data_IF_215563984494
#
_entry.id   IF_215563984494
#
_cell.length_a   1.000
_cell.length_b   1.000
_cell.length_c   1.000
_cell.angle_alpha   90.00
_cell.angle_beta   90.00
_cell.angle_gamma   90.00
#
_symmetry.space_group_name_H-M   'P 1'
#
loop_
_entity.id
_entity.type
_entity.pdbx_description
1 polymer ?
#
# COMPACT_ATOMS: atom_id res chain seq x y z
N UNK A 1 -11.77 31.43 19.51
CA UNK A 1 -10.38 30.80 18.58
C UNK A 1 -10.55 29.50 19.03
N UNK A 2 -10.28 28.73 17.50
CA UNK A 2 -10.57 27.21 17.68
C UNK A 2 -9.31 27.03 18.36
N UNK A 3 -9.59 25.70 18.66
CA UNK A 3 -8.56 25.59 20.16
C UNK A 3 -7.28 24.71 19.04
N UNK A 4 -6.51 24.51 19.40
CA UNK A 4 -4.89 24.18 18.38
C UNK A 4 -4.27 22.48 18.85
N UNK A 5 -5.34 22.35 19.86
CA UNK A 5 -5.03 21.02 20.36
C UNK A 5 -6.02 19.69 19.24
N UNK A 6 -6.66 20.28 18.43
CA UNK A 6 -7.58 19.22 17.42
C UNK A 6 -7.00 19.00 16.14
N UNK A 7 -5.70 19.87 15.78
CA UNK A 7 -5.03 19.46 14.73
C UNK A 7 -3.77 18.29 15.65
N UNK A 8 -3.72 17.92 16.21
CA UNK A 8 -2.79 17.40 17.38
C UNK A 8 -3.30 15.65 17.51
N UNK A 9 -4.30 15.36 16.51
CA UNK A 9 -4.59 13.64 16.91
C UNK A 9 -5.15 13.04 15.57
N UNK A 10 -3.94 13.62 14.61
CA UNK A 10 -3.70 12.19 13.52
C UNK A 10 -2.13 11.70 14.32
N UNK A 11 -2.23 10.78 14.26
CA UNK A 11 -0.88 10.16 15.04
C UNK A 11 0.13 10.42 13.93
N UNK A 12 0.88 10.40 13.69
CA UNK A 12 2.65 10.44 13.05
C UNK A 12 2.49 9.50 12.22
N UNK A 13 1.62 8.33 12.26
CA UNK A 13 1.71 7.23 11.49
C UNK A 13 0.51 7.66 10.42
N UNK A 14 -0.44 8.85 10.18
CA UNK A 14 -0.82 8.82 9.37
C UNK A 14 -0.31 9.58 8.24
N UNK A 15 0.48 10.47 8.44
CA UNK A 15 1.84 11.44 7.97
C UNK A 15 2.97 10.61 6.94
N UNK A 16 2.46 9.23 7.00
CA UNK A 16 3.67 8.64 6.33
C UNK A 16 2.67 8.03 5.08
N UNK A 17 1.43 7.79 4.76
CA UNK A 17 0.59 7.76 4.37
C UNK A 17 0.63 9.04 3.43
N UNK A 18 1.06 9.69 3.89
CA UNK A 18 0.95 11.36 3.10
C UNK A 18 2.12 10.98 2.22
N UNK A 19 3.48 9.96 2.22
CA UNK A 19 4.15 10.36 1.59
C UNK A 19 4.06 9.30 -0.29
N UNK A 20 3.69 10.42 -1.23
CA UNK A 20 3.27 10.71 -2.60
C UNK A 20 3.64 9.14 -3.57
N UNK A 21 4.86 8.88 -3.30
CA UNK A 21 5.32 7.39 -3.77
C UNK A 21 4.64 6.41 -3.17
N UNK A 22 4.26 6.01 -1.76
CA UNK A 22 3.53 5.06 -1.23
C UNK A 22 2.03 4.94 -1.80
N UNK A 23 1.54 6.27 -1.69
CA UNK A 23 -0.06 6.08 -2.09
C UNK A 23 0.32 5.80 -4.12
N UNK A 24 1.26 6.30 -4.59
CA UNK A 24 1.48 5.99 -5.89
C UNK A 24 1.44 4.51 -6.02
N UNK A 25 2.33 3.90 -5.28
CA UNK A 25 2.47 2.17 -5.29
C UNK A 25 1.18 1.49 -4.53
N UNK A 26 0.59 2.39 -3.74
CA UNK A 26 -0.53 1.09 -3.28
C UNK A 26 -2.07 1.82 -4.59
N UNK A 27 -2.05 2.92 -5.11
CA UNK A 27 -2.93 2.70 -5.89
C UNK A 27 -2.57 2.20 -7.11
N UNK A 28 -1.54 2.12 -8.24
CA UNK A 28 -1.18 1.43 -8.76
C UNK A 28 -1.38 -0.43 -8.63
N UNK A 29 -0.90 -0.82 -7.32
CA UNK A 29 -1.50 -1.79 -7.24
C UNK A 29 -3.15 -2.46 -6.73
N UNK A 30 -3.29 -1.58 -6.17
CA UNK A 30 -5.33 -1.03 -6.81
C UNK A 30 -5.66 -1.09 -7.85
N UNK A 31 -5.64 -0.74 -8.40
CA UNK A 31 -5.66 -0.55 -10.22
C UNK A 31 -5.58 -1.93 -10.64
N UNK A 32 -4.26 -2.60 -10.57
CA UNK A 32 -3.97 -3.58 -10.88
C UNK A 32 -4.95 -4.70 -10.94
N UNK A 33 -5.10 -4.95 -9.39
CA UNK A 33 -6.22 -5.80 -8.73
C UNK A 33 -7.50 -6.06 -9.44
N UNK A 34 -7.95 -4.53 -9.44
CA UNK A 34 -9.15 -4.26 -10.19
C UNK A 34 -9.33 -4.64 -11.37
N UNK A 35 -8.46 -4.50 -12.25
CA UNK A 35 -8.10 -4.51 -13.94
C UNK A 35 -7.97 -6.34 -14.05
N UNK A 36 -7.21 -7.25 -12.58
CA UNK A 36 -7.36 -8.30 -12.99
C UNK A 36 -9.04 -9.27 -12.56
N UNK A 37 -10.03 -8.44 -11.98
CA UNK A 37 -11.36 -8.54 -11.37
C UNK A 37 -12.04 -8.34 -13.22
N UNK A 38 -11.64 -7.37 -13.54
CA UNK A 38 -12.20 -6.89 -15.24
C UNK A 38 -11.69 -8.08 -16.19
N UNK A 39 -10.42 -8.53 -16.26
CA UNK A 39 -10.43 -9.43 -17.25
C UNK A 39 -10.73 -10.60 -16.42
N UNK A 40 -10.60 -11.71 -15.51
CA UNK A 40 -11.76 -12.41 -15.11
C UNK A 40 -12.97 -12.59 -15.36
N UNK A 41 -13.70 -11.46 -15.11
CA UNK A 41 -14.81 -11.16 -15.70
C UNK A 41 -15.24 -11.27 -17.17
N UNK A 42 -14.38 -10.78 -18.10
CA UNK A 42 -14.39 -10.76 -19.79
C UNK A 42 -14.40 -12.63 -19.82
N UNK A 43 -13.63 -13.17 -19.01
CA UNK A 43 -13.00 -14.78 -19.58
C UNK A 43 -14.39 -15.03 -18.93
N UNK A 44 -15.33 -15.14 -18.00
CA UNK A 44 -16.56 -15.27 -17.61
C UNK A 44 -17.71 -15.67 -18.80
N UNK A 45 -17.40 -14.14 -19.76
CA UNK A 45 -18.45 -13.32 -20.45
C UNK A 45 -18.43 -14.83 -22.00
N UNK A 46 -16.69 -14.57 -22.28
CA UNK A 46 -16.48 -15.26 -23.17
C UNK A 46 -16.13 -16.95 -23.09
N UNK A 47 -16.29 -17.49 -22.16
CA UNK A 47 -16.52 -18.99 -21.47
C UNK A 47 -17.24 -19.76 -22.81
N UNK A 48 -18.61 -19.32 -23.02
CA UNK A 48 -19.09 -19.59 -24.07
C UNK A 48 -18.73 -20.13 -25.61
N UNK A 49 -18.24 -19.04 -26.50
CA UNK A 49 -18.13 -18.53 -27.56
C UNK A 49 -15.97 -18.91 -27.93
N UNK A 50 -15.60 -18.71 -26.84
CA UNK A 50 -14.27 -19.16 -27.03
C UNK A 50 -13.64 -19.60 -25.61
N UNK A 51 -13.38 -20.71 -25.71
CA UNK A 51 -13.53 -21.03 -23.94
C UNK A 51 -11.61 -21.03 -24.18
N UNK A 52 -10.92 -21.38 -24.72
CA UNK A 52 -9.52 -21.19 -25.23
C UNK A 52 -8.84 -20.14 -24.86
N UNK A 53 -9.53 -19.11 -25.19
CA UNK A 53 -9.33 -17.38 -24.90
C UNK A 53 -9.47 -16.99 -23.38
N UNK A 54 -10.95 -17.62 -23.53
CA UNK A 54 -11.45 -17.35 -21.71
C UNK A 54 -10.47 -17.89 -20.73
N UNK A 55 -9.78 -19.15 -20.68
CA UNK A 55 -9.34 -19.92 -19.86
C UNK A 55 -7.63 -18.82 -19.95
N UNK A 56 -7.27 -18.42 -21.23
CA UNK A 56 -5.89 -17.48 -20.92
C UNK A 56 -6.43 -16.23 -20.03
N UNK A 57 -7.61 -15.71 -20.18
CA UNK A 57 -7.68 -14.38 -19.33
C UNK A 57 -8.38 -14.54 -18.26
N UNK A 58 -8.54 -16.02 -17.69
CA UNK A 58 -8.39 -16.23 -16.43
C UNK A 58 -7.00 -16.44 -16.12
N UNK A 59 -5.78 -17.08 -16.41
CA UNK A 59 -4.91 -17.21 -15.85
C UNK A 59 -4.15 -15.74 -16.33
N UNK A 60 -4.32 -14.73 -16.61
CA UNK A 60 -3.63 -13.42 -16.92
C UNK A 60 -4.42 -12.39 -15.66
N UNK A 61 -5.84 -12.71 -15.38
CA UNK A 61 -6.52 -12.37 -14.41
C UNK A 61 -5.68 -12.23 -13.28
N UNK A 62 -5.66 -13.86 -13.02
CA UNK A 62 -4.79 -14.33 -11.58
C UNK A 62 -3.68 -13.38 -11.49
N UNK A 63 -2.66 -13.48 -12.54
CA UNK A 63 -1.24 -12.62 -12.47
C UNK A 63 -1.53 -11.35 -12.27
N UNK A 64 -2.30 -10.68 -12.96
CA UNK A 64 -2.50 -9.14 -12.51
C UNK A 64 -3.04 -9.37 -11.23
N UNK A 65 -3.59 -9.49 -10.84
CA UNK A 65 -4.51 -9.84 -9.46
C UNK A 65 -3.21 -9.98 -8.54
N UNK A 66 -2.58 -10.62 -8.65
CA UNK A 66 -1.53 -11.09 -7.53
C UNK A 66 -1.14 -9.93 -7.47
N UNK A 67 -0.16 -9.36 -8.76
CA UNK A 67 0.98 -8.70 -8.92
C UNK A 67 0.05 -6.86 -7.84
N UNK A 68 -0.49 -6.47 -8.33
CA UNK A 68 -1.80 -5.77 -7.28
C UNK A 68 -1.56 -6.03 -6.09
N UNK A 69 -2.18 -7.21 -5.46
CA UNK A 69 -2.18 -7.69 -4.61
C UNK A 69 -0.37 -7.63 -3.78
N UNK A 70 0.28 -7.90 -4.17
CA UNK A 70 1.91 -8.29 -3.56
C UNK A 70 2.05 -5.98 -3.08
N UNK A 71 2.04 -5.49 -4.71
CA UNK A 71 2.48 -4.08 -4.59
C UNK A 71 1.52 -3.54 -2.96
N UNK A 72 0.64 -3.97 -2.58
CA UNK A 72 0.11 -3.40 -1.66
C UNK A 72 0.11 -3.98 0.07
N UNK A 73 0.45 -5.34 -0.12
CA UNK A 73 1.09 -6.07 0.61
C UNK A 73 2.42 -5.26 1.13
N UNK A 74 3.39 -5.42 -0.14
CA UNK A 74 4.69 -4.62 0.33
C UNK A 74 4.85 -3.25 0.93
N UNK A 75 4.22 -2.61 0.66
CA UNK A 75 3.44 -1.34 1.32
C UNK A 75 3.00 -0.96 2.78
N UNK A 76 2.20 -2.25 3.18
CA UNK A 76 1.71 -2.63 3.88
C UNK A 76 3.40 -3.17 5.38
N UNK A 77 3.87 -3.98 4.71
CA UNK A 77 4.75 -4.56 5.16
C UNK A 77 5.77 -3.70 5.46
N UNK A 78 6.21 -3.11 4.84
CA UNK A 78 7.32 -1.35 4.83
C UNK A 78 6.49 -0.84 5.99
N UNK A 79 5.50 -0.26 6.04
CA UNK A 79 4.91 0.71 7.05
C UNK A 79 4.46 -0.20 8.47
N UNK A 80 4.32 -1.21 8.64
CA UNK A 80 4.45 -1.92 9.46
C UNK A 80 6.06 -2.38 10.25
N UNK A 81 6.96 -2.44 9.09
CA UNK A 81 8.37 -2.60 9.98
C UNK A 81 8.36 -0.91 10.43
N UNK A 82 8.08 0.16 9.99
CA UNK A 82 8.89 1.17 10.32
C UNK A 82 7.83 2.05 11.97
N UNK A 83 6.48 0.98 12.10
CA UNK A 83 6.19 1.20 13.23
C UNK A 83 6.59 0.45 14.55
N UNK A 84 7.22 -0.61 13.65
CA UNK A 84 7.62 -1.54 15.16
C UNK A 84 9.03 -1.09 15.06
N UNK A 85 9.89 -0.46 14.58
CA UNK A 85 11.08 -0.15 14.64
C UNK A 85 11.02 1.38 14.97
N UNK A 86 10.15 2.22 15.11
CA UNK A 86 9.50 3.39 15.88
C UNK A 86 9.05 3.09 17.21
N UNK A 87 8.07 2.46 17.50
CA UNK A 87 7.04 2.82 18.50
C UNK A 87 7.10 1.25 19.39
N UNK A 88 8.01 0.25 18.94
CA UNK A 88 8.11 -0.96 19.73
C UNK A 88 9.35 -1.25 20.06
N UNK A 89 10.17 -0.72 19.14
CA UNK A 89 11.91 -1.21 19.17
C UNK A 89 12.48 0.42 19.69
N UNK A 90 12.18 1.19 19.34
CA UNK A 90 12.86 2.84 19.36
C UNK A 90 14.22 2.76 19.43
N UNK A 91 14.34 1.80 18.28
CA UNK A 91 15.78 2.56 17.58
C UNK A 91 15.96 3.88 16.59
N UNK A 92 14.59 4.27 16.49
CA UNK A 92 15.14 5.30 15.53
C UNK A 92 15.04 6.58 15.64
N UNK A 93 14.50 6.70 17.28
CA UNK A 93 14.38 8.10 18.21
C UNK A 93 15.46 8.29 18.84
N UNK A 94 16.73 7.55 18.80
CA UNK A 94 18.14 7.42 19.51
C UNK A 94 19.19 8.46 18.57
N UNK A 95 18.65 8.28 17.40
CA UNK A 95 19.80 8.99 16.61
C UNK A 95 19.45 10.85 16.13
N UNK A 96 18.74 11.78 17.55
CA UNK A 96 18.64 13.24 17.61
C UNK A 96 20.11 13.52 18.66
N UNK A 97 20.87 13.62 18.23
CA UNK A 97 21.80 14.50 19.36
C UNK A 97 21.05 15.96 19.39
N UNK A 98 20.93 16.12 20.68
CA UNK A 98 20.65 17.00 20.83
C UNK A 98 21.33 18.69 20.54
N UNK A 99 20.65 19.28 19.77
CA UNK A 99 21.18 20.95 19.71
C UNK A 99 21.37 21.51 20.54
N UNK A 100 22.12 21.30 21.42
CA UNK A 100 22.49 22.36 22.89
C UNK A 100 23.97 21.73 23.60
N UNK A 101 24.08 20.36 22.92
CA UNK A 101 25.39 19.81 24.13
C UNK A 101 26.98 20.46 23.65
N UNK A 102 26.90 21.89 23.55
CA UNK A 102 28.48 22.51 23.60
C UNK A 102 28.12 23.84 24.68
N UNK A 103 28.14 23.79 25.43
CA UNK A 103 28.66 24.93 26.01
C UNK A 103 30.55 25.16 26.23
#
# INVERSE_FOLDING_TARGET
MPDPSANRRLPGFFYRFAHPALAVVSTVGAVLWLAGFVLAGAGVGLRASDPTFAYRLFAWSGVVSFVGVALIVAVVAYLVGLWLLRDVLGVLDREKPEPGARR
#
